data_IF_427439493605
#
_entry.id   IF_427439493605
#
_cell.length_a   1.000
_cell.length_b   1.000
_cell.length_c   1.000
_cell.angle_alpha   90.00
_cell.angle_beta   90.00
_cell.angle_gamma   90.00
#
_symmetry.space_group_name_H-M   'P 1'
#
loop_
_entity.id
_entity.type
_entity.pdbx_description
1 polymer ?
#
# COMPACT_ATOMS: atom_id res chain seq x y z
N UNK A 1 -8.41 5.14 37.11
CA UNK A 1 -9.47 4.67 36.86
C UNK A 1 -10.30 5.75 36.06
N UNK A 2 -10.12 5.73 34.83
CA UNK A 2 -10.96 6.63 33.89
C UNK A 2 -11.17 5.71 33.15
N UNK A 3 -12.87 5.31 32.80
CA UNK A 3 -12.91 4.55 31.58
C UNK A 3 -12.31 4.36 30.37
N UNK A 4 -11.58 3.26 30.15
CA UNK A 4 -11.04 2.59 28.44
C UNK A 4 -12.08 2.08 28.18
N UNK A 5 -12.53 2.61 26.65
CA UNK A 5 -13.76 2.25 25.73
C UNK A 5 -13.27 0.36 25.42
N UNK A 6 -14.22 -0.09 25.15
CA UNK A 6 -14.05 -1.81 25.12
C UNK A 6 -14.31 -2.23 23.89
N UNK A 7 -14.29 -1.20 22.95
CA UNK A 7 -14.54 -2.09 21.51
C UNK A 7 -13.34 -1.80 21.24
N UNK A 8 -12.26 -2.62 21.47
CA UNK A 8 -10.99 -2.77 20.75
C UNK A 8 -10.70 -3.33 18.92
N UNK A 9 -10.38 -2.32 19.09
CA UNK A 9 -9.60 -2.07 17.50
C UNK A 9 -7.95 -1.98 17.72
N UNK A 10 -7.41 -3.02 18.07
CA UNK A 10 -6.07 -2.67 18.82
C UNK A 10 -5.15 -2.74 17.46
N UNK A 11 -4.73 -1.27 17.35
CA UNK A 11 -3.98 -0.63 16.06
C UNK A 11 -4.33 0.68 15.71
N UNK A 12 -5.23 1.25 16.28
CA UNK A 12 -5.40 2.46 15.45
C UNK A 12 -5.53 4.30 15.96
N UNK A 13 -5.10 4.16 17.18
CA UNK A 13 -5.13 5.16 18.11
C UNK A 13 -3.74 5.50 18.72
N UNK A 14 -3.34 6.24 18.30
CA UNK A 14 -1.46 6.90 17.58
C UNK A 14 -2.06 7.59 19.32
N UNK A 15 -3.01 7.74 19.49
CA UNK A 15 -2.77 9.12 21.59
C UNK A 15 -2.76 8.25 22.35
N UNK A 16 -3.21 7.07 22.27
CA UNK A 16 -3.06 6.13 23.54
C UNK A 16 -1.87 4.48 23.76
N UNK A 17 -1.53 3.90 22.40
CA UNK A 17 -1.03 3.11 22.24
C UNK A 17 0.23 3.99 20.89
N UNK A 18 1.51 2.55 21.87
CA UNK A 18 2.67 2.99 20.50
C UNK A 18 2.65 1.92 19.55
N UNK A 19 2.16 2.18 18.62
CA UNK A 19 1.82 1.40 17.10
C UNK A 19 3.24 0.33 16.62
N UNK A 20 4.42 1.09 17.24
CA UNK A 20 5.63 0.65 16.93
C UNK A 20 6.24 -0.07 17.75
N UNK A 21 5.62 -0.48 18.59
CA UNK A 21 6.37 -1.64 20.22
C UNK A 21 6.41 -3.04 19.06
N UNK A 22 5.41 -3.54 18.41
CA UNK A 22 5.61 -4.74 18.21
C UNK A 22 6.51 -5.00 17.07
N UNK A 23 7.31 -3.77 16.02
CA UNK A 23 7.73 -4.06 15.25
C UNK A 23 9.11 -3.23 14.88
N UNK A 24 10.26 -3.81 13.91
CA UNK A 24 11.29 -3.66 14.25
C UNK A 24 11.32 -2.34 13.62
N UNK A 25 12.09 -1.02 13.74
CA UNK A 25 12.60 -0.58 12.78
C UNK A 25 13.55 -0.44 11.70
N UNK A 26 14.43 -1.78 11.79
CA UNK A 26 15.33 -2.10 10.65
C UNK A 26 14.53 -2.68 9.41
N UNK A 27 13.44 -3.75 9.83
CA UNK A 27 12.59 -4.37 8.66
C UNK A 27 11.35 -3.20 7.88
N UNK A 28 11.26 -2.22 8.99
CA UNK A 28 10.00 -0.33 8.74
C UNK A 28 11.33 -0.11 7.47
N UNK A 29 12.71 0.31 7.97
CA UNK A 29 13.30 0.85 6.93
C UNK A 29 14.03 0.52 5.63
N UNK A 30 14.04 -1.38 5.96
CA UNK A 30 14.35 -1.96 4.09
C UNK A 30 12.79 -2.11 3.79
N UNK A 31 11.81 -2.35 4.35
CA UNK A 31 10.67 -2.30 3.28
C UNK A 31 10.13 -0.60 2.55
N UNK A 32 10.71 0.04 3.26
CA UNK A 32 10.53 1.33 2.97
C UNK A 32 11.43 1.90 1.50
N UNK A 33 12.40 1.15 1.96
CA UNK A 33 13.65 1.33 0.63
C UNK A 33 13.55 0.62 -0.45
N UNK A 34 12.61 -1.05 -0.20
CA UNK A 34 12.18 -2.04 -0.91
C UNK A 34 11.36 -1.37 -2.02
N UNK A 35 10.06 -0.48 -1.18
CA UNK A 35 8.94 -0.20 -2.05
C UNK A 35 9.51 1.49 -2.86
N UNK A 36 10.34 1.97 -2.54
CA UNK A 36 11.20 2.99 -3.33
C UNK A 36 11.41 2.52 -4.46
N UNK A 37 12.73 1.11 -4.00
CA UNK A 37 12.95 0.19 -5.23
C UNK A 37 11.84 0.04 -6.42
N UNK A 38 10.79 -0.69 -6.18
CA UNK A 38 9.68 -0.90 -6.83
C UNK A 38 8.90 0.27 -7.75
N UNK A 39 9.01 1.69 -6.77
CA UNK A 39 8.10 2.73 -7.98
C UNK A 39 9.10 3.30 -8.63
N UNK A 40 10.78 2.82 -8.63
CA UNK A 40 11.13 3.11 -9.68
C UNK A 40 11.49 2.63 -10.83
N UNK A 41 10.93 1.07 -11.40
CA UNK A 41 10.42 0.14 -12.03
C UNK A 41 9.78 0.55 -13.12
N UNK A 42 8.82 1.16 -12.43
CA UNK A 42 7.68 2.08 -13.65
C UNK A 42 7.89 2.80 -14.00
N UNK A 43 8.49 4.04 -14.32
CA UNK A 43 9.23 4.74 -15.22
C UNK A 43 10.58 4.03 -15.74
N UNK A 44 11.23 3.45 -15.22
CA UNK A 44 12.56 2.85 -15.73
C UNK A 44 11.82 1.97 -17.07
N UNK A 45 10.81 0.99 -17.12
CA UNK A 45 10.26 0.08 -17.79
C UNK A 45 9.42 0.93 -18.94
N UNK A 46 8.80 2.56 -18.48
CA UNK A 46 8.39 3.33 -19.67
C UNK A 46 9.14 3.93 -20.23
N UNK A 47 10.41 4.20 -20.01
CA UNK A 47 11.54 4.94 -20.24
C UNK A 47 12.44 4.21 -21.23
N UNK A 48 12.28 2.70 -20.96
CA UNK A 48 12.76 1.59 -21.83
C UNK A 48 12.12 1.33 -23.49
N UNK A 49 10.65 1.45 -23.40
CA UNK A 49 9.65 0.68 -24.30
C UNK A 49 9.72 2.42 -25.01
N UNK A 50 9.51 3.37 -24.52
CA UNK A 50 9.64 5.33 -25.19
C UNK A 50 10.80 4.91 -26.30
N UNK A 51 12.25 4.67 -25.40
CA UNK A 51 13.46 4.40 -26.51
C UNK A 51 13.69 3.13 -27.57
N UNK A 52 12.56 2.29 -27.07
CA UNK A 52 12.57 1.33 -28.47
C UNK A 52 12.21 1.82 -28.98
N UNK A 53 11.08 2.50 -28.92
CA UNK A 53 10.01 2.61 -30.03
C UNK A 53 10.48 3.61 -31.06
N UNK A 54 10.04 3.92 -32.42
CA UNK A 54 10.33 5.29 -33.36
C UNK A 54 10.43 6.67 -33.03
N UNK A 55 11.32 7.15 -33.06
CA UNK A 55 11.60 8.19 -32.43
C UNK A 55 10.24 9.16 -32.24
N UNK A 56 9.28 9.00 -33.46
CA UNK A 56 8.38 9.60 -33.52
C UNK A 56 7.16 9.77 -32.46
N UNK A 57 7.29 8.58 -31.62
CA UNK A 57 6.12 8.37 -30.47
C UNK A 57 6.82 8.25 -29.01
N UNK A 58 7.67 8.60 -28.65
CA UNK A 58 8.60 8.58 -27.47
C UNK A 58 8.21 9.09 -26.40
N UNK A 59 7.64 11.22 -27.33
CA UNK A 59 6.92 12.15 -26.39
C UNK A 59 5.80 11.47 -26.01
N UNK A 60 5.15 10.73 -26.52
CA UNK A 60 3.53 10.29 -26.07
C UNK A 60 3.68 9.12 -24.87
N UNK A 61 4.47 8.10 -25.45
CA UNK A 61 4.67 6.88 -24.10
C UNK A 61 4.98 7.44 -22.55
N UNK A 62 5.53 8.97 -22.59
CA UNK A 62 6.44 9.15 -21.39
C UNK A 62 4.95 9.98 -20.85
N UNK A 63 3.86 10.64 -21.75
CA UNK A 63 2.42 11.09 -21.26
C UNK A 63 1.62 9.91 -20.56
N UNK A 64 1.77 8.78 -21.15
CA UNK A 64 0.78 7.94 -21.34
C UNK A 64 1.10 7.57 -19.82
N UNK A 65 2.68 6.58 -19.65
CA UNK A 65 3.03 6.54 -18.01
C UNK A 65 3.15 7.30 -16.93
N UNK A 66 3.24 8.64 -17.45
CA UNK A 66 2.57 9.76 -15.77
C UNK A 66 0.91 9.65 -16.01
N UNK A 67 0.00 9.71 -16.80
CA UNK A 67 -1.44 9.34 -16.70
C UNK A 67 -1.50 7.66 -16.16
N UNK A 68 -1.09 6.56 -16.65
CA UNK A 68 -1.41 5.60 -15.92
C UNK A 68 -1.25 4.99 -14.20
N UNK A 69 0.32 6.01 -13.90
CA UNK A 69 1.01 6.04 -12.87
C UNK A 69 -0.04 6.36 -11.96
N UNK A 70 -0.70 7.90 -12.15
CA UNK A 70 -1.55 8.58 -11.29
C UNK A 70 -2.77 7.59 -11.30
N UNK A 71 -3.44 7.25 -12.83
CA UNK A 71 -4.62 6.18 -11.95
C UNK A 71 -4.31 5.02 -11.53
N UNK A 72 -3.16 4.36 -11.40
CA UNK A 72 -3.47 3.10 -10.87
C UNK A 72 -3.10 3.69 -8.98
N UNK A 73 -2.27 4.72 -9.03
CA UNK A 73 -2.18 5.12 -7.20
C UNK A 73 -3.75 5.38 -6.77
N UNK A 74 -4.77 5.88 -7.83
CA UNK A 74 -6.03 6.31 -6.97
C UNK A 74 -6.35 5.43 -7.05
N UNK A 75 -6.66 4.07 -7.90
CA UNK A 75 -7.49 2.76 -8.01
C UNK A 75 -6.76 2.06 -6.75
N UNK A 76 -5.72 2.24 -6.61
CA UNK A 76 -5.30 1.66 -4.92
C UNK A 76 -6.11 2.13 -3.79
N UNK A 77 -5.86 3.42 -4.52
CA UNK A 77 -6.25 4.07 -2.76
C UNK A 77 -7.81 3.71 -2.44
N UNK A 78 -8.16 3.87 -3.35
CA UNK A 78 -9.62 4.01 -3.13
C UNK A 78 -10.52 2.55 -2.89
N UNK A 79 -9.76 1.48 -3.82
CA UNK A 79 -11.05 0.02 -3.00
C UNK A 79 -9.33 -1.22 -4.01
N UNK A 80 -8.01 -0.50 -4.32
CA UNK A 80 -7.63 -1.67 -4.64
C UNK A 80 -6.63 -2.39 -3.98
N UNK A 81 -6.82 -1.79 -2.80
CA UNK A 81 -5.87 -2.52 -0.97
C UNK A 81 -7.03 -3.45 -0.87
N UNK A 82 -8.73 -2.49 -0.66
CA UNK A 82 -9.45 -3.53 0.42
C UNK A 82 -9.81 -4.39 -0.71
N UNK A 83 -9.79 -4.63 -2.15
CA UNK A 83 -9.85 -6.06 -2.64
C UNK A 83 -9.09 -6.98 -2.53
N UNK A 84 -8.04 -6.66 -2.65
CA UNK A 84 -6.36 -7.59 -3.03
C UNK A 84 -6.50 -8.24 -1.09
N UNK A 85 -6.15 -7.37 -0.12
CA UNK A 85 -5.20 -7.80 1.19
C UNK A 85 -6.82 -7.66 1.96
N UNK A 86 -8.20 -7.69 1.86
CA UNK A 86 -9.26 -7.50 3.05
C UNK A 86 -8.84 -8.98 4.19
N UNK A 87 -8.59 -8.90 5.06
CA UNK A 87 -8.55 -10.20 6.23
C UNK A 87 -10.11 -10.89 6.37
N UNK A 88 -11.16 -10.09 5.89
CA UNK A 88 -12.53 -11.35 5.73
C UNK A 88 -12.85 -11.30 4.20
N UNK A 89 -12.09 -12.44 3.42
CA UNK A 89 -12.38 -12.94 2.46
C UNK A 89 -13.74 -14.05 2.53
N UNK A 90 -14.64 -13.88 2.91
CA UNK A 90 -15.70 -15.22 3.15
C UNK A 90 -15.89 -15.75 2.05
N UNK A 91 -15.16 -15.55 0.92
CA UNK A 91 -15.30 -16.70 -0.50
C UNK A 91 -13.76 -17.21 -0.84
N UNK A 92 -12.90 -16.44 -0.10
CA UNK A 92 -11.23 -16.62 -1.04
C UNK A 92 -10.87 -15.72 -2.61
N UNK A 93 -11.85 -15.50 -3.34
CA UNK A 93 -11.59 -14.66 -4.50
C UNK A 93 -11.64 -13.19 -4.17
N UNK A 94 -12.28 -12.92 -3.90
CA UNK A 94 -12.61 -11.28 -3.27
C UNK A 94 -12.79 -11.00 -2.26
N UNK A 95 -11.77 -9.77 -1.19
CA UNK A 95 -11.94 -9.38 -0.40
C UNK A 95 -13.14 -8.08 0.09
N UNK A 96 -13.18 -7.77 1.33
CA UNK A 96 -14.45 -7.09 1.49
C UNK A 96 -14.04 -5.29 1.12
N UNK A 97 -15.25 -4.89 0.84
CA UNK A 97 -14.96 -3.31 1.15
C UNK A 97 -14.68 -2.63 2.49
N UNK A 98 -14.39 -3.60 3.48
CA UNK A 98 -14.13 -2.74 5.22
C UNK A 98 -13.02 -1.96 5.12
N UNK A 99 -12.19 -2.00 4.03
CA UNK A 99 -10.88 -1.19 4.35
C UNK A 99 -11.05 -0.02 3.30
N UNK A 100 -12.26 0.36 2.43
CA UNK A 100 -12.32 1.14 1.42
C UNK A 100 -11.77 2.76 2.05
N UNK A 101 -10.92 2.95 0.68
CA UNK A 101 -9.80 4.58 1.14
C UNK A 101 -9.25 4.47 2.35
N UNK A 102 -8.19 3.05 2.57
CA UNK A 102 -7.24 3.22 3.50
C UNK A 102 -7.78 3.41 5.15
N UNK A 103 -8.83 2.94 5.18
CA UNK A 103 -10.14 3.73 6.60
C UNK A 103 -9.51 2.47 7.35
N UNK A 104 -9.35 3.02 8.77
CA UNK A 104 -8.37 2.15 9.79
C UNK A 104 -7.26 1.17 9.27
N UNK A 105 -6.61 1.58 8.10
CA UNK A 105 -5.54 1.01 8.03
C UNK A 105 -3.75 1.69 8.51
N UNK A 106 -3.55 1.31 9.98
CA UNK A 106 -2.49 1.89 10.66
C UNK A 106 -1.52 1.39 10.82
N UNK A 107 -1.58 0.72 12.17
CA UNK A 107 -0.50 -0.34 13.02
C UNK A 107 -0.83 -1.78 13.60
N UNK A 108 -2.23 -2.14 12.82
CA UNK A 108 -2.51 -3.22 12.52
C UNK A 108 -1.52 -4.20 12.17
N UNK A 109 -1.37 -5.54 12.59
CA UNK A 109 -0.39 -6.52 11.65
C UNK A 109 -0.83 -7.27 10.93
N UNK A 110 -0.12 -6.83 9.48
CA UNK A 110 -0.63 -7.30 7.76
C UNK A 110 -1.12 -9.06 7.80
N UNK A 111 -2.03 -9.25 7.33
CA UNK A 111 -2.50 -10.67 6.42
C UNK A 111 -1.03 -11.23 6.63
N UNK A 112 -0.31 -10.69 5.44
CA UNK A 112 0.80 -11.57 4.90
C UNK A 112 2.30 -11.60 5.78
N UNK A 113 2.56 -10.87 7.28
CA UNK A 113 3.37 -10.69 7.69
C UNK A 113 3.26 -10.33 9.29
N UNK A 114 2.97 -10.90 10.37
CA UNK A 114 3.17 -9.82 11.94
C UNK A 114 3.68 -9.10 11.89
N UNK A 115 4.83 -8.92 11.54
CA UNK A 115 6.08 -8.36 11.59
C UNK A 115 6.55 -7.05 11.03
N UNK A 116 5.24 -6.52 10.18
CA UNK A 116 4.83 -5.56 9.02
C UNK A 116 3.63 -5.00 9.61
N UNK A 117 3.65 -3.71 9.42
CA UNK A 117 2.52 -2.95 9.60
C UNK A 117 1.44 -2.94 8.23
N UNK A 118 0.47 -3.05 8.58
CA UNK A 118 -0.56 -3.54 7.29
C UNK A 118 -0.13 -2.00 6.29
N UNK A 119 -0.19 -0.48 7.29
CA UNK A 119 0.21 0.80 6.21
C UNK A 119 1.37 0.25 5.36
N UNK A 120 2.25 -0.18 6.18
CA UNK A 120 3.69 -0.04 5.18
C UNK A 120 3.17 -1.22 4.21
N UNK A 121 3.12 -2.56 4.38
CA UNK A 121 2.32 -3.45 3.26
C UNK A 121 1.65 -3.17 2.13
N UNK A 122 0.44 -1.88 2.18
CA UNK A 122 -0.47 -1.50 1.15
C UNK A 122 0.49 -0.57 0.38
N UNK A 123 1.58 0.18 0.76
CA UNK A 123 2.46 0.99 0.13
C UNK A 123 3.71 0.07 -0.98
N UNK A 124 3.81 -1.28 -0.07
CA UNK A 124 4.70 -2.25 -1.03
C UNK A 124 4.26 -2.85 -2.06
N UNK A 125 2.99 -3.45 -2.17
CA UNK A 125 2.25 -3.66 -3.22
C UNK A 125 1.79 -2.61 -3.78
#
# INVERSE_FOLDING_TARGET
MSSGDSTGHVGTDPAVDDLNVPFNAGDQAFIIVASAMVLLMIPGIAFLYSGLARRKSALSLIWVVMMSFSVIVFQWYFWGYSLALSNTATNGFIGNLDKFGLRNTLGEPSPGSPLIPELLYSFYQ
#
